data_IF_487228707703
#
_entry.id   IF_487228707703
#
_cell.length_a   1.000
_cell.length_b   1.000
_cell.length_c   1.000
_cell.angle_alpha   90.00
_cell.angle_beta   90.00
_cell.angle_gamma   90.00
#
_symmetry.space_group_name_H-M   'P 1'
#
loop_
_entity.id
_entity.type
_entity.pdbx_description
1 polymer ?
#
# COMPACT_ATOMS: atom_id res chain seq x y z
N UNK A 1 6.40 -2.01 1.69
CA UNK A 1 5.06 -1.49 1.07
C UNK A 1 4.48 -0.62 1.67
N UNK A 2 3.73 0.77 1.46
CA UNK A 2 3.68 1.67 1.64
C UNK A 2 1.58 1.64 1.48
N UNK A 3 0.85 2.11 2.89
CA UNK A 3 -0.18 2.81 2.15
C UNK A 3 -0.42 4.25 2.59
N UNK A 4 -0.77 5.13 1.54
CA UNK A 4 -0.90 6.30 1.30
C UNK A 4 -2.24 6.92 1.01
N UNK A 5 -2.73 8.18 1.78
CA UNK A 5 -3.91 8.61 1.88
C UNK A 5 -4.01 9.37 0.29
N UNK A 6 -5.27 9.89 0.05
CA UNK A 6 -5.58 10.68 -1.34
C UNK A 6 -4.34 11.88 -1.30
N UNK A 7 -3.62 11.87 -0.31
CA UNK A 7 -2.78 13.44 -0.67
C UNK A 7 -0.98 12.64 -0.67
N UNK A 8 -1.37 11.87 -0.97
CA UNK A 8 0.44 10.90 -0.63
C UNK A 8 0.98 10.81 0.39
N UNK A 9 0.08 10.91 1.65
CA UNK A 9 0.96 10.58 2.85
C UNK A 9 0.56 9.61 3.45
N UNK A 10 1.91 8.78 3.73
CA UNK A 10 2.30 7.63 4.18
C UNK A 10 1.43 7.42 5.85
N UNK A 11 0.10 6.41 5.61
CA UNK A 11 -0.88 6.41 6.43
C UNK A 11 -0.18 4.87 7.52
N UNK A 12 0.13 3.90 6.42
CA UNK A 12 0.89 2.89 7.08
C UNK A 12 2.02 2.11 6.60
N UNK A 13 2.95 1.57 6.70
CA UNK A 13 3.53 0.56 6.21
C UNK A 13 3.27 -0.97 6.61
N UNK A 14 2.78 -2.01 5.16
CA UNK A 14 2.08 -3.55 5.51
C UNK A 14 3.66 -4.59 5.08
N UNK A 15 4.98 -4.11 5.33
CA UNK A 15 5.60 -4.92 5.54
C UNK A 15 7.28 -4.54 5.43
N UNK A 16 8.23 -5.34 6.12
CA UNK A 16 9.29 -4.60 7.07
C UNK A 16 10.68 -4.90 5.99
N UNK A 17 10.23 -5.38 4.93
CA UNK A 17 11.87 -5.49 3.79
C UNK A 17 11.03 -5.40 2.35
N UNK A 18 12.27 -5.43 1.62
CA UNK A 18 12.34 -4.67 0.27
C UNK A 18 11.50 -6.81 -0.71
N UNK A 19 10.91 -5.93 -1.08
CA UNK A 19 9.81 -6.98 -1.98
C UNK A 19 10.75 -7.62 -3.14
N UNK A 20 11.33 -9.10 -3.22
CA UNK A 20 12.01 -9.88 -3.81
C UNK A 20 10.87 -9.41 -5.21
N UNK A 21 11.50 -9.67 -6.74
CA UNK A 21 11.17 -9.58 -7.74
C UNK A 21 10.42 -10.93 -7.51
N UNK A 22 9.09 -11.13 -8.32
CA UNK A 22 8.62 -12.72 -8.86
C UNK A 22 7.96 -13.47 -7.76
N UNK A 23 7.95 -12.90 -6.69
CA UNK A 23 7.19 -13.45 -5.19
C UNK A 23 5.92 -12.51 -5.51
N UNK A 24 4.59 -13.40 -5.28
CA UNK A 24 3.79 -13.21 -4.96
C UNK A 24 3.15 -12.69 -3.33
N UNK A 25 2.97 -11.60 -2.71
CA UNK A 25 2.67 -11.57 -1.47
C UNK A 25 1.26 -11.30 -1.45
N UNK A 26 0.62 -11.61 -0.34
CA UNK A 26 -0.37 -11.99 0.15
C UNK A 26 -0.09 -10.63 1.14
N UNK A 27 -0.70 -9.79 1.59
CA UNK A 27 -0.81 -8.60 2.62
C UNK A 27 -2.32 -8.29 2.80
N UNK A 28 -2.45 -8.66 4.32
CA UNK A 28 -3.49 -8.14 5.21
C UNK A 28 -3.40 -6.14 5.90
N UNK A 29 -4.55 -5.49 4.89
CA UNK A 29 -4.55 -4.10 5.52
C UNK A 29 -5.62 -4.09 6.47
N UNK A 30 -5.33 -3.79 7.35
CA UNK A 30 -6.08 -3.61 9.30
C UNK A 30 -6.88 -2.44 8.76
N UNK A 31 -7.52 -2.04 7.87
CA UNK A 31 -8.03 0.06 7.64
C UNK A 31 -9.19 -0.32 8.14
N UNK A 32 -9.99 -0.65 9.24
CA UNK A 32 -10.95 -0.61 9.79
C UNK A 32 -11.37 1.04 10.77
N UNK A 33 -9.87 1.23 10.88
CA UNK A 33 -10.00 2.89 11.62
C UNK A 33 -9.82 3.91 10.36
N UNK A 34 -9.86 3.66 8.99
CA UNK A 34 -9.37 4.49 7.90
C UNK A 34 -10.73 5.25 7.53
N UNK A 35 -10.80 6.65 7.44
CA UNK A 35 -11.76 6.76 6.15
C UNK A 35 -12.48 5.44 5.16
N UNK A 36 -13.76 5.89 4.69
CA UNK A 36 -14.15 5.47 3.31
C UNK A 36 -13.54 6.65 2.46
N UNK A 37 -12.89 5.96 1.59
CA UNK A 37 -12.34 7.01 0.46
C UNK A 37 -11.19 6.15 -0.60
N UNK A 38 -10.25 6.99 -1.68
CA UNK A 38 -9.25 6.35 -2.31
C UNK A 38 -7.77 6.28 -1.49
N UNK A 39 -7.11 5.51 -1.60
CA UNK A 39 -5.78 5.18 -0.71
C UNK A 39 -5.00 4.62 -2.43
N UNK A 40 -3.76 5.00 -2.39
CA UNK A 40 -2.70 4.13 -2.68
C UNK A 40 -1.52 3.54 -2.29
N UNK A 41 -1.89 2.00 -2.59
CA UNK A 41 -0.54 0.97 -2.82
C UNK A 41 0.62 1.61 -3.08
N UNK A 42 1.48 1.40 -2.63
CA UNK A 42 2.82 1.51 -3.21
C UNK A 42 3.89 0.84 -2.51
N UNK A 43 4.79 -0.14 -3.62
CA UNK A 43 5.83 -0.66 -3.74
C UNK A 43 6.50 -0.56 -4.36
N UNK A 44 7.75 0.37 -3.59
CA UNK A 44 9.13 0.29 -4.06
C UNK A 44 10.25 -0.60 -4.24
N UNK A 45 10.66 -1.27 -4.88
CA UNK A 45 11.83 -1.33 -5.49
C UNK A 45 12.87 -0.99 -5.37
N UNK A 46 14.31 -1.23 -5.78
CA UNK A 46 15.43 -0.19 -5.97
C UNK A 46 15.27 0.00 -7.64
N UNK A 47 14.65 -0.80 -8.49
CA UNK A 47 14.56 -0.23 -10.10
C UNK A 47 13.27 0.82 -10.29
N UNK A 48 11.72 0.02 -9.50
CA UNK A 48 10.57 0.23 -10.12
C UNK A 48 9.93 0.85 -8.40
N UNK A 49 9.30 1.74 -8.79
CA UNK A 49 7.89 2.50 -8.32
C UNK A 49 6.42 1.49 -8.40
N UNK A 50 5.72 0.57 -8.00
CA UNK A 50 4.48 0.44 -8.70
C UNK A 50 3.79 0.75 -7.75
N UNK A 51 2.16 1.44 -8.03
CA UNK A 51 1.13 2.00 -7.65
C UNK A 51 -0.01 1.35 -8.04
N UNK A 52 -0.96 0.75 -7.18
CA UNK A 52 -2.01 0.39 -7.11
C UNK A 52 -3.49 1.35 -6.59
N UNK A 53 -4.19 1.63 -7.35
CA UNK A 53 -5.38 2.73 -6.55
C UNK A 53 -6.23 1.62 -5.80
N UNK A 54 -6.79 1.89 -4.31
CA UNK A 54 -7.63 1.14 -3.68
C UNK A 54 -8.58 2.42 -3.14
N UNK A 55 -9.67 1.85 -3.56
CA UNK A 55 -11.12 2.50 -2.79
C UNK A 55 -11.65 1.55 -1.81
N UNK A 56 -11.57 2.28 -0.29
CA UNK A 56 -11.98 1.80 0.76
C UNK A 56 -13.59 1.98 0.94
N UNK A 57 -14.55 1.14 1.20
CA UNK A 57 -16.06 1.35 1.52
C UNK A 57 -16.34 0.22 2.45
N UNK A 58 -17.48 0.60 2.99
CA UNK A 58 -17.51 0.15 4.43
C UNK A 58 -18.53 -0.87 4.24
#
# INVERSE_FOLDING_TARGET
MRVLDSQGRAITTLGQEEAQANQPYELEWQAGKQPAGMYLLQLQTPTHQYTQKLLLTK
#
